data_IF_692097169108
#
_entry.id   IF_692097169108
#
_cell.length_a   1.000
_cell.length_b   1.000
_cell.length_c   1.000
_cell.angle_alpha   90.00
_cell.angle_beta   90.00
_cell.angle_gamma   90.00
#
_symmetry.space_group_name_H-M   'P 1'
#
loop_
_entity.id
_entity.type
_entity.pdbx_description
1 polymer ?
#
# COMPACT_ATOMS: atom_id res chain seq x y z
N UNK A 1 6.76 0.42 29.87
CA UNK A 1 7.48 -0.27 28.33
C UNK A 1 7.31 1.39 27.57
N UNK A 2 8.46 1.11 26.94
CA UNK A 2 8.67 2.59 26.13
C UNK A 2 8.05 1.97 24.81
N UNK A 3 6.71 2.21 23.91
CA UNK A 3 6.34 1.90 22.74
C UNK A 3 7.45 2.36 22.11
N UNK A 4 8.07 1.64 21.14
CA UNK A 4 9.22 2.27 20.07
C UNK A 4 7.98 3.00 18.81
N UNK A 5 8.02 3.89 19.18
CA UNK A 5 7.37 4.28 17.40
C UNK A 5 8.55 4.35 16.14
N UNK A 6 8.05 4.18 15.39
CA UNK A 6 8.57 4.20 14.08
C UNK A 6 8.78 5.60 13.60
N UNK A 7 9.63 6.23 13.25
CA UNK A 7 9.99 7.79 13.01
C UNK A 7 9.47 8.40 13.92
N UNK A 8 9.51 7.88 15.42
CA UNK A 8 8.87 9.17 16.34
C UNK A 8 7.27 9.35 16.02
N UNK A 9 6.69 8.86 15.18
CA UNK A 9 4.75 9.17 15.51
C UNK A 9 4.33 7.87 14.88
N UNK A 10 5.01 6.27 14.46
CA UNK A 10 3.90 5.57 14.04
C UNK A 10 3.97 4.53 15.23
N UNK A 11 2.97 4.18 16.00
CA UNK A 11 3.02 3.38 17.13
C UNK A 11 2.43 1.82 16.12
N UNK A 12 3.09 0.64 16.20
CA UNK A 12 2.93 -0.71 15.63
C UNK A 12 1.88 -1.20 16.20
N UNK A 13 0.60 -1.77 15.51
CA UNK A 13 -0.07 -2.12 16.33
C UNK A 13 -0.32 -3.77 15.99
N UNK A 14 -0.02 -4.16 14.64
CA UNK A 14 0.36 -5.25 14.19
C UNK A 14 0.75 -5.61 12.66
N UNK A 15 1.05 -6.91 12.55
CA UNK A 15 1.82 -6.88 11.52
C UNK A 15 0.64 -7.59 10.10
N UNK A 16 0.40 -6.71 8.96
CA UNK A 16 -0.41 -7.12 8.00
C UNK A 16 0.38 -8.44 7.08
N UNK A 17 1.62 -7.96 6.87
CA UNK A 17 2.35 -9.07 5.83
C UNK A 17 3.52 -8.77 5.76
N UNK A 18 3.87 -9.76 5.05
CA UNK A 18 5.69 -10.18 5.13
C UNK A 18 6.08 -10.52 3.49
N UNK A 19 6.51 -9.52 2.52
CA UNK A 19 6.92 -10.20 1.19
C UNK A 19 8.49 -10.61 1.20
N UNK A 20 9.32 -10.85 0.15
CA UNK A 20 10.02 -11.34 -0.30
C UNK A 20 11.34 -9.79 0.17
N UNK A 21 10.82 -8.66 -0.29
CA UNK A 21 11.60 -7.29 -0.13
C UNK A 21 10.80 -6.37 0.43
N UNK A 22 9.79 -6.96 1.37
CA UNK A 22 9.10 -5.70 2.17
C UNK A 22 7.82 -6.10 3.62
N UNK A 23 8.15 -5.19 4.35
CA UNK A 23 7.09 -5.94 5.67
C UNK A 23 6.29 -4.81 5.85
N UNK A 24 4.85 -5.08 6.29
CA UNK A 24 3.56 -4.44 5.96
C UNK A 24 3.04 -4.52 7.35
N UNK A 25 2.75 -3.61 8.09
CA UNK A 25 2.50 -3.17 9.34
C UNK A 25 1.00 -1.95 9.33
N UNK A 26 0.43 -2.19 10.31
CA UNK A 26 -0.70 -1.80 10.60
C UNK A 26 -0.37 -0.81 12.11
N UNK A 27 -0.54 0.41 12.01
CA UNK A 27 0.26 1.08 12.51
C UNK A 27 -1.14 2.28 12.76
N UNK A 28 -0.44 3.25 13.77
CA UNK A 28 -1.32 4.14 14.73
C UNK A 28 -0.53 5.70 14.58
N UNK A 29 -1.23 6.71 14.26
CA UNK A 29 -0.31 7.86 13.81
C UNK A 29 -0.54 8.75 14.98
N UNK A 30 0.38 8.60 16.10
CA UNK A 30 0.21 9.26 17.15
C UNK A 30 0.27 10.82 17.17
N UNK A 31 0.54 11.72 16.27
CA UNK A 31 1.08 12.62 15.88
C UNK A 31 -0.37 13.71 15.88
N UNK A 32 -1.41 12.68 15.00
CA UNK A 32 -3.09 13.41 14.37
C UNK A 32 -3.68 12.80 15.61
N UNK A 33 -4.92 13.66 15.91
CA UNK A 33 -5.98 13.82 16.75
C UNK A 33 -6.68 11.86 16.73
N UNK A 34 -7.03 11.65 17.87
CA UNK A 34 -7.67 9.99 17.63
C UNK A 34 -7.13 8.85 17.04
N UNK A 35 -5.55 9.50 16.56
CA UNK A 35 -4.12 8.11 16.45
C UNK A 35 -5.58 7.26 15.14
N UNK A 36 -5.41 7.99 13.63
CA UNK A 36 -6.01 7.46 12.80
C UNK A 36 -4.69 6.17 12.49
N UNK A 37 -5.36 5.06 11.50
CA UNK A 37 -4.59 4.29 11.36
C UNK A 37 -4.30 3.96 9.98
N UNK A 38 -2.93 3.74 9.88
CA UNK A 38 -2.88 3.55 8.31
C UNK A 38 -1.54 2.44 8.78
N UNK A 39 -0.99 2.72 6.96
CA UNK A 39 0.36 0.98 6.64
C UNK A 39 1.34 1.32 6.33
N UNK A 40 1.73 1.39 7.30
CA UNK A 40 3.81 1.39 7.38
C UNK A 40 4.11 0.05 6.10
N UNK A 41 5.01 0.71 5.15
CA UNK A 41 5.79 -0.73 4.13
C UNK A 41 7.08 -0.25 4.48
N UNK A 42 7.79 -1.55 5.39
CA UNK A 42 9.20 -1.16 5.45
C UNK A 42 10.08 -1.70 4.22
N UNK A 43 11.04 -1.39 3.76
CA UNK A 43 11.66 -2.08 2.89
C UNK A 43 12.85 -3.08 3.26
N UNK A 44 12.99 -4.32 3.30
CA UNK A 44 14.09 -5.11 3.57
C UNK A 44 15.21 -4.36 2.39
N UNK A 45 16.31 -4.23 2.83
CA UNK A 45 17.79 -4.07 2.09
C UNK A 45 18.64 -5.22 3.00
N UNK A 46 19.23 -6.04 1.79
CA UNK A 46 19.89 -7.73 2.47
C UNK A 46 21.40 -7.06 2.42
N UNK A 47 22.29 -6.13 1.75
CA UNK A 47 23.10 -5.58 2.08
C UNK A 47 23.15 -4.06 2.46
N UNK A 48 23.77 -3.64 3.52
CA UNK A 48 23.61 -2.09 4.16
C UNK A 48 24.99 -1.71 3.63
N UNK A 49 25.70 -2.47 2.81
CA UNK A 49 27.07 -1.40 2.14
C UNK A 49 26.87 -0.06 1.85
N UNK A 50 27.55 0.66 1.49
CA UNK A 50 27.00 2.05 1.26
C UNK A 50 26.59 2.60 0.30
N UNK A 51 27.69 1.44 -0.82
CA UNK A 51 26.53 1.63 -2.52
C UNK A 51 25.28 0.92 -2.96
N UNK A 52 25.08 -0.11 -2.01
CA UNK A 52 23.83 -0.63 -2.06
C UNK A 52 22.73 0.36 -1.31
N UNK A 53 22.85 0.88 -0.31
CA UNK A 53 21.94 1.95 0.00
C UNK A 53 21.80 3.09 -0.48
N UNK A 54 22.86 3.61 -1.00
CA UNK A 54 22.63 4.60 -1.73
C UNK A 54 21.40 4.55 -3.22
N UNK A 55 21.69 3.30 -3.59
CA UNK A 55 20.71 2.75 -4.57
C UNK A 55 19.37 2.76 -3.85
N UNK A 56 19.54 1.97 -2.79
CA UNK A 56 18.57 1.57 -2.40
C UNK A 56 17.45 2.83 -1.96
N UNK A 57 18.13 4.41 -1.31
CA UNK A 57 17.36 5.23 -1.56
C UNK A 57 16.86 5.98 -2.46
N UNK A 58 17.98 6.00 -3.72
CA UNK A 58 17.18 6.52 -5.34
C UNK A 58 15.94 6.03 -5.75
N UNK A 59 16.44 4.73 -5.60
CA UNK A 59 14.72 3.75 -5.72
C UNK A 59 13.46 4.02 -4.62
N UNK A 60 13.88 4.44 -3.47
CA UNK A 60 12.64 4.70 -2.19
C UNK A 60 12.00 5.51 -2.91
N UNK A 61 13.21 6.85 -3.06
CA UNK A 61 12.98 8.07 -3.68
C UNK A 61 11.82 8.32 -4.75
N UNK A 62 12.00 7.66 -5.30
CA UNK A 62 11.65 7.61 -7.29
C UNK A 62 10.22 7.26 -6.89
N UNK A 63 10.28 5.87 -5.74
CA UNK A 63 8.98 5.00 -5.86
C UNK A 63 8.04 6.16 -5.07
N UNK A 64 8.48 6.72 -3.50
CA UNK A 64 7.59 7.57 -3.22
C UNK A 64 6.53 8.83 -3.92
N UNK A 65 7.53 9.13 -5.08
CA UNK A 65 7.11 10.36 -5.71
C UNK A 65 5.84 9.69 -6.69
N UNK A 66 6.16 8.60 -7.13
CA UNK A 66 5.28 7.83 -7.84
C UNK A 66 4.31 7.76 -7.33
N UNK A 67 4.35 7.21 -5.86
CA UNK A 67 2.79 6.92 -5.13
C UNK A 67 2.30 8.43 -4.50
N UNK A 68 2.66 8.78 -4.71
CA UNK A 68 2.51 10.58 -3.91
C UNK A 68 1.48 11.15 -5.09
N UNK A 69 1.94 10.72 -6.47
CA UNK A 69 1.30 11.12 -7.83
C UNK A 69 0.19 10.49 -7.54
N UNK A 70 0.18 9.14 -7.35
CA UNK A 70 -0.73 8.48 -7.61
C UNK A 70 -1.71 8.18 -6.96
N UNK A 71 -1.35 8.73 -5.69
CA UNK A 71 -2.55 8.64 -4.47
C UNK A 71 -3.23 9.67 -4.16
N UNK A 72 -3.54 10.38 -5.17
CA UNK A 72 -4.99 11.55 -5.78
C UNK A 72 -5.90 11.11 -6.08
N UNK A 73 -5.83 9.79 -6.63
CA UNK A 73 -6.95 8.96 -7.03
C UNK A 73 -7.42 8.61 -5.76
N UNK A 74 -8.91 8.33 -5.75
CA UNK A 74 -9.53 7.97 -4.39
C UNK A 74 -9.65 6.23 -4.44
N UNK A 75 -9.22 5.51 -5.31
CA UNK A 75 -8.97 4.82 -5.82
C UNK A 75 -7.62 3.66 -5.35
N UNK A 76 -6.45 4.77 -5.25
CA UNK A 76 -5.33 4.28 -4.34
C UNK A 76 -5.13 5.10 -3.48
N UNK A 77 -3.99 4.27 -2.60
CA UNK A 77 -3.70 4.97 -1.37
C UNK A 77 -3.37 5.96 -1.34
N UNK A 78 -3.16 6.97 -0.43
CA UNK A 78 -2.58 8.56 -0.71
C UNK A 78 -1.50 7.42 0.22
N UNK A 79 -0.10 8.32 -0.11
CA UNK A 79 0.99 8.24 0.29
C UNK A 79 0.92 9.75 1.57
N UNK A 80 0.98 9.07 2.88
CA UNK A 80 1.33 10.22 3.95
C UNK A 80 1.99 10.78 4.56
N UNK A 81 3.40 9.58 4.24
CA UNK A 81 4.68 9.98 4.64
C UNK A 81 6.12 9.18 4.26
N UNK A 82 7.34 9.56 4.26
CA UNK A 82 8.34 8.34 3.37
C UNK A 82 9.25 9.08 4.42
N UNK A 83 10.42 8.18 4.75
CA UNK A 83 11.48 8.36 6.25
C UNK A 83 11.70 7.26 5.81
N UNK A 84 13.59 7.78 6.67
CA UNK A 84 14.64 6.76 6.54
C UNK A 84 15.20 6.43 8.32
N UNK A 85 15.20 5.44 8.45
CA UNK A 85 15.55 5.33 10.41
C UNK A 85 16.41 4.34 10.74
N UNK A 86 17.25 4.08 10.77
CA UNK A 86 18.27 3.26 11.12
C UNK A 86 18.60 2.62 9.94
N UNK A 87 18.76 2.73 8.85
CA UNK A 87 19.62 2.40 7.70
C UNK A 87 18.37 1.69 7.09
N UNK A 88 16.85 1.96 7.59
CA UNK A 88 15.80 1.06 7.17
C UNK A 88 14.95 2.22 6.13
N UNK A 89 13.99 1.77 5.22
CA UNK A 89 13.57 2.97 3.94
C UNK A 89 11.86 2.58 4.60
N UNK A 90 10.99 3.48 5.08
CA UNK A 90 9.45 3.30 5.51
C UNK A 90 9.01 3.98 4.63
N UNK A 91 7.72 3.51 3.50
CA UNK A 91 6.40 4.10 3.43
C UNK A 91 5.11 4.15 4.72
N UNK A 92 4.95 5.32 4.13
CA UNK A 92 3.01 5.37 5.57
C UNK A 92 2.04 5.88 4.03
N UNK A 93 1.07 4.69 4.11
CA UNK A 93 0.08 4.90 3.33
C UNK A 93 -1.39 5.00 4.22
N UNK A 94 -2.18 5.14 3.25
CA UNK A 94 -3.91 5.18 3.89
C UNK A 94 -4.12 3.70 3.93
N UNK A 95 -4.38 3.62 5.48
CA UNK A 95 -5.40 2.19 5.37
C UNK A 95 -6.26 1.81 5.29
N UNK A 96 -6.89 1.23 4.05
CA UNK A 96 -8.09 0.63 2.97
C UNK A 96 -8.68 -0.30 4.09
N UNK A 97 -9.97 0.19 4.72
CA UNK A 97 -10.62 -0.63 5.42
C UNK A 97 -11.51 -1.49 4.62
N UNK A 98 -11.41 -2.94 4.45
CA UNK A 98 -11.95 -3.81 3.83
C UNK A 98 -11.81 -4.97 2.92
N UNK A 99 -11.93 -5.67 2.10
CA UNK A 99 -11.80 -7.28 1.96
C UNK A 99 -11.27 -7.27 0.54
N UNK A 100 -10.33 -8.10 0.76
CA UNK A 100 -8.92 -8.80 -0.67
C UNK A 100 -10.16 -8.95 -1.24
N UNK A 101 -10.01 -8.72 -2.89
CA UNK A 101 -11.16 -9.85 -3.69
C UNK A 101 -10.48 -10.62 -3.84
N UNK A 102 -9.45 -11.73 -3.75
CA UNK A 102 -9.15 -13.17 -3.68
C UNK A 102 -9.98 -13.98 -2.47
N UNK A 103 -9.96 -13.33 -1.46
CA UNK A 103 -10.83 -13.85 -0.22
C UNK A 103 -12.29 -14.19 -0.46
N UNK A 104 -12.97 -12.96 -1.48
CA UNK A 104 -14.34 -13.15 -2.05
C UNK A 104 -14.13 -14.22 -2.74
N UNK A 105 -13.50 -14.50 -3.54
CA UNK A 105 -13.48 -15.33 -4.76
C UNK A 105 -13.06 -16.87 -3.98
N UNK A 106 -12.60 -17.30 -2.85
CA UNK A 106 -12.80 -18.28 -2.33
C UNK A 106 -13.73 -19.37 -1.59
N UNK A 107 -14.93 -17.93 -1.69
CA UNK A 107 -16.21 -18.46 -1.28
C UNK A 107 -16.71 -19.16 -2.21
N UNK A 108 -16.25 -19.96 -2.59
CA UNK A 108 -16.50 -21.02 -3.69
C UNK A 108 -18.08 -20.90 -5.11
N UNK A 109 -18.17 -19.23 -4.80
CA UNK A 109 -19.65 -19.36 -5.35
C UNK A 109 -19.42 -18.72 -7.04
N UNK A 110 -19.60 -18.96 -7.97
CA UNK A 110 -19.03 -18.29 -9.22
C UNK A 110 -19.57 -16.62 -9.56
N UNK A 111 -18.71 -16.43 -9.73
CA UNK A 111 -19.57 -15.08 -10.27
C UNK A 111 -20.34 -14.44 -11.47
N UNK A 112 -21.41 -14.15 -11.62
CA UNK A 112 -22.36 -13.44 -12.58
C UNK A 112 -21.53 -13.07 -13.63
N UNK A 113 -21.59 -13.67 -14.87
CA UNK A 113 -21.24 -12.39 -15.65
C UNK A 113 -21.31 -10.48 -15.49
N UNK A 114 -22.37 -10.42 -15.27
CA UNK A 114 -22.48 -8.80 -15.33
C UNK A 114 -22.13 -8.59 -14.04
N UNK A 115 -21.54 -9.64 -12.42
CA UNK A 115 -20.86 -8.68 -11.59
C UNK A 115 -18.80 -9.00 -12.41
N UNK A 116 -18.83 -10.15 -13.06
CA UNK A 116 -17.50 -9.87 -13.28
C UNK A 116 -17.07 -8.52 -14.48
N UNK A 117 -18.08 -8.27 -15.39
CA UNK A 117 -17.91 -7.48 -16.07
C UNK A 117 -17.98 -5.96 -15.44
N UNK A 118 -18.70 -5.57 -14.46
CA UNK A 118 -18.60 -4.75 -13.66
C UNK A 118 -17.44 -4.33 -13.10
N UNK A 119 -16.82 -5.21 -12.45
CA UNK A 119 -15.26 -5.87 -11.78
C UNK A 119 -14.24 -5.29 -12.84
N UNK A 120 -14.37 -5.78 -13.98
CA UNK A 120 -13.62 -5.26 -14.92
C UNK A 120 -13.58 -3.81 -15.89
N UNK A 121 -14.38 -3.41 -15.76
CA UNK A 121 -15.04 -2.05 -16.08
C UNK A 121 -14.50 -1.43 -14.74
N UNK A 122 -14.26 -1.59 -13.60
CA UNK A 122 -14.00 -0.59 -12.34
C UNK A 122 -12.27 -0.65 -12.31
N UNK A 123 -12.00 -1.73 -12.64
CA UNK A 123 -10.29 -2.24 -12.74
C UNK A 123 -9.71 -1.55 -14.08
N UNK A 124 -10.51 -1.24 -15.26
CA UNK A 124 -10.10 -0.99 -16.09
C UNK A 124 -9.59 0.75 -15.86
N UNK A 125 -10.37 1.27 -15.43
CA UNK A 125 -10.80 3.17 -15.08
C UNK A 125 -9.76 3.19 -13.99
N UNK A 126 -9.43 2.30 -13.13
CA UNK A 126 -8.14 2.58 -11.91
C UNK A 126 -6.92 2.38 -12.76
N UNK A 127 -7.30 1.09 -13.20
CA UNK A 127 -5.45 1.23 -15.07
C UNK A 127 -5.01 2.07 -15.57
N UNK A 128 -6.13 3.04 -16.19
CA UNK A 128 -6.42 4.03 -16.76
C UNK A 128 -5.49 5.00 -16.57
N UNK A 129 -5.96 5.32 -15.44
CA UNK A 129 -5.21 6.20 -14.51
C UNK A 129 -4.01 6.17 -14.06
N UNK A 130 -3.61 4.59 -13.93
CA UNK A 130 -2.28 4.94 -13.60
C UNK A 130 -1.18 5.23 -15.04
N UNK A 131 -2.11 4.03 -15.70
CA UNK A 131 -1.50 4.12 -17.35
C UNK A 131 -0.71 5.40 -18.05
N UNK A 132 -1.90 6.58 -18.18
CA UNK A 132 -1.88 8.19 -17.83
C UNK A 132 -0.72 8.38 -17.38
N UNK A 133 -0.83 8.17 -15.87
CA UNK A 133 0.35 8.99 -15.44
C UNK A 133 1.98 7.98 -15.60
N UNK A 134 1.63 7.20 -16.63
CA UNK A 134 3.34 6.45 -17.18
C UNK A 134 3.82 5.46 -16.03
N UNK A 135 2.83 4.53 -15.15
CA UNK A 135 3.21 4.12 -14.24
C UNK A 135 2.50 2.99 -14.64
N UNK A 136 3.03 1.23 -14.27
CA UNK A 136 2.69 0.28 -14.91
C UNK A 136 2.89 -0.86 -13.02
N UNK A 137 1.91 -1.35 -12.79
CA UNK A 137 1.33 -1.72 -11.64
C UNK A 137 2.36 -2.75 -11.83
N UNK A 138 2.73 -3.92 -12.88
CA UNK A 138 3.83 -5.19 -12.70
C UNK A 138 3.17 -6.20 -11.42
N UNK A 139 2.24 -5.69 -10.82
CA UNK A 139 1.83 -7.30 -9.59
C UNK A 139 0.52 -7.01 -9.76
N UNK A 140 -0.57 -6.61 -10.54
CA UNK A 140 -1.58 -6.60 -10.83
C UNK A 140 -2.56 -8.06 -10.38
N UNK A 141 -3.19 -8.54 -9.23
CA UNK A 141 -3.74 -9.47 -9.17
C UNK A 141 -4.72 -9.44 -7.88
N UNK A 142 -5.75 -10.30 -7.66
CA UNK A 142 -7.06 -10.17 -6.86
C UNK A 142 -6.98 -10.07 -5.49
N UNK A 143 -5.51 -10.09 -4.73
CA UNK A 143 -4.89 -9.64 -3.73
C UNK A 143 -4.86 -8.45 -3.11
N UNK A 144 -4.50 -7.94 -4.11
CA UNK A 144 -3.83 -6.33 -4.52
C UNK A 144 -4.94 -5.27 -4.53
N UNK A 145 -6.51 -5.82 -5.05
CA UNK A 145 -7.46 -5.56 -5.44
C UNK A 145 -8.14 -5.11 -3.46
N UNK A 146 -9.21 -3.97 -3.42
CA UNK A 146 -9.60 -4.03 -1.84
C UNK A 146 -10.56 -3.45 -2.51
N UNK A 147 -11.87 -4.21 -2.42
CA UNK A 147 -13.04 -3.60 -1.88
C UNK A 147 -13.68 -3.18 -0.16
N UNK A 148 -13.70 -1.75 -0.58
CA UNK A 148 -13.64 -0.81 0.90
C UNK A 148 -14.98 -0.56 1.10
N UNK A 149 -14.78 -0.86 2.27
CA UNK A 149 -15.95 -1.23 3.13
C UNK A 149 -17.70 0.15 3.17
N UNK A 150 -16.92 1.41 3.25
CA UNK A 150 -17.72 2.31 3.69
C UNK A 150 -18.38 2.87 2.19
N UNK A 151 -17.79 2.30 0.99
CA UNK A 151 -18.68 3.05 -0.12
C UNK A 151 -18.44 2.11 -1.46
N UNK A 152 -18.19 0.86 -1.36
CA UNK A 152 -18.13 -0.57 -1.61
C UNK A 152 -16.74 -0.26 -3.40
N UNK A 153 -16.17 0.70 -2.88
CA UNK A 153 -15.36 1.14 -4.14
C UNK A 153 -14.06 0.00 -4.30
N UNK A 154 -13.59 -0.06 -5.16
CA UNK A 154 -12.39 -1.31 -5.53
C UNK A 154 -11.30 0.01 -5.33
N UNK A 155 -10.33 -0.52 -4.47
CA UNK A 155 -8.75 0.43 -4.28
C UNK A 155 -8.02 -0.54 -4.60
N UNK A 156 -6.82 -0.35 -5.66
CA UNK A 156 -5.98 -0.89 -6.19
C UNK A 156 -4.24 -0.87 -5.22
N UNK A 157 -4.10 -1.79 -4.60
CA UNK A 157 -2.67 -1.58 -3.76
C UNK A 157 -1.68 -2.19 -4.01
N UNK A 158 -0.01 -1.61 -3.40
CA UNK A 158 1.13 -2.61 -3.11
C UNK A 158 1.59 -2.49 -5.13
N UNK A 159 1.98 -1.05 -5.07
CA UNK A 159 2.76 -0.48 -6.45
C UNK A 159 4.26 -0.85 -6.26
#
# INVERSE_FOLDING_TARGET
>A
METTLLGGRYQVLRRLGSGGFSRTFLVADVHLPNHPKCVIKQLKIQNKDTGTLEMARRLFDTEARVLYRLGSHPQIPALLAHFEESREFYLAQEYIEGSRLNRQAEEGKPWSETRAVLLLQEVLEILSFVHRQQVIHRDFKPSNLIRRHHDGKLVLIDF
#
